data_IF_745273451701
#
_entry.id   IF_745273451701
#
_cell.length_a   1.000
_cell.length_b   1.000
_cell.length_c   1.000
_cell.angle_alpha   90.00
_cell.angle_beta   90.00
_cell.angle_gamma   90.00
#
_symmetry.space_group_name_H-M   'P 1'
#
loop_
_entity.id
_entity.type
_entity.pdbx_description
1 polymer ?
#
# COMPACT_ATOMS: atom_id res chain seq x y z
N UNK A 1 59.17 -47.60 31.10
CA UNK A 1 59.70 -45.89 31.17
C UNK A 1 58.35 -45.56 30.36
N UNK A 2 57.75 -46.35 29.50
CA UNK A 2 56.72 -45.96 28.31
C UNK A 2 54.96 -45.55 28.90
N UNK A 3 54.67 -45.75 30.16
CA UNK A 3 53.31 -45.31 30.54
C UNK A 3 53.35 -43.79 30.87
N UNK A 4 54.34 -43.43 31.29
CA UNK A 4 54.67 -41.79 31.89
C UNK A 4 54.12 -40.98 30.69
N UNK A 5 54.47 -41.04 29.94
CA UNK A 5 54.50 -40.36 28.92
C UNK A 5 53.63 -39.91 27.84
N UNK A 6 52.30 -40.92 28.29
CA UNK A 6 50.76 -41.21 27.53
C UNK A 6 50.44 -39.88 28.60
N UNK A 7 50.49 -40.13 29.52
CA UNK A 7 49.42 -39.64 30.69
C UNK A 7 49.81 -37.73 30.87
N UNK A 8 50.72 -37.32 30.45
CA UNK A 8 51.54 -36.03 30.75
C UNK A 8 50.62 -35.18 29.23
N UNK A 9 50.89 -35.87 28.35
CA UNK A 9 50.42 -35.45 26.77
C UNK A 9 49.08 -35.59 26.83
N UNK A 10 48.54 -36.03 27.09
CA UNK A 10 46.31 -36.13 27.47
C UNK A 10 45.98 -35.07 28.32
N UNK A 11 46.94 -35.04 29.62
CA UNK A 11 46.35 -33.87 30.43
C UNK A 11 46.72 -32.22 29.60
N UNK A 12 47.91 -32.31 29.17
CA UNK A 12 48.35 -31.05 28.31
C UNK A 12 47.07 -30.50 27.26
N UNK A 13 46.55 -31.65 26.65
CA UNK A 13 45.50 -31.28 25.64
C UNK A 13 44.27 -31.19 26.31
N UNK A 14 43.77 -31.51 27.37
CA UNK A 14 42.55 -31.58 28.23
C UNK A 14 42.34 -29.74 28.72
N UNK A 15 43.74 -29.36 29.21
CA UNK A 15 43.80 -27.61 30.11
C UNK A 15 43.75 -27.31 28.77
N UNK A 16 44.65 -27.19 27.35
CA UNK A 16 44.44 -26.24 26.53
C UNK A 16 42.73 -26.07 26.14
N UNK A 17 41.93 -27.10 25.89
CA UNK A 17 40.83 -26.77 25.81
C UNK A 17 39.75 -26.11 26.73
N UNK A 18 40.41 -26.64 28.10
CA UNK A 18 39.32 -25.74 29.12
C UNK A 18 39.91 -23.99 28.69
N UNK A 19 41.00 -23.82 29.02
CA UNK A 19 41.14 -22.31 28.73
C UNK A 19 40.62 -21.09 27.00
N UNK A 20 40.19 -22.29 26.50
CA UNK A 20 39.79 -21.34 24.92
C UNK A 20 38.16 -21.39 25.31
N UNK A 21 37.33 -22.04 26.40
CA UNK A 21 35.89 -21.89 26.17
C UNK A 21 36.08 -21.44 27.49
N UNK A 22 36.82 -20.82 28.35
CA UNK A 22 36.83 -19.80 29.21
C UNK A 22 36.86 -17.81 28.50
N UNK A 23 37.48 -18.22 27.32
CA UNK A 23 38.30 -16.99 27.15
C UNK A 23 37.24 -16.94 26.05
N UNK A 24 36.84 -17.76 25.09
CA UNK A 24 35.46 -17.96 24.12
C UNK A 24 34.31 -17.02 25.32
N UNK A 25 33.76 -17.71 26.26
CA UNK A 25 32.38 -16.93 26.87
C UNK A 25 33.07 -15.08 28.00
N UNK A 26 34.18 -14.81 27.98
CA UNK A 26 34.32 -13.76 28.10
C UNK A 26 34.39 -12.57 26.75
N UNK A 27 35.02 -12.63 25.61
CA UNK A 27 34.55 -11.95 24.39
C UNK A 27 32.84 -12.42 24.26
N UNK A 28 32.15 -13.48 24.46
CA UNK A 28 30.58 -13.09 24.34
C UNK A 28 30.26 -12.34 24.99
N UNK A 29 30.36 -12.23 26.48
CA UNK A 29 30.06 -11.44 27.38
C UNK A 29 30.75 -9.90 27.53
N UNK A 30 31.92 -9.19 26.67
CA UNK A 30 32.46 -8.24 26.40
C UNK A 30 31.50 -7.91 24.44
N UNK A 31 31.21 -8.75 23.55
CA UNK A 31 29.91 -8.80 23.02
C UNK A 31 29.14 -8.21 23.25
N UNK A 32 28.81 -9.04 24.50
CA UNK A 32 26.99 -8.19 24.83
C UNK A 32 26.89 -6.89 25.74
N UNK A 33 27.79 -6.36 25.69
CA UNK A 33 28.25 -5.19 26.80
C UNK A 33 27.79 -4.26 25.22
N UNK A 34 28.78 -4.62 24.47
CA UNK A 34 29.08 -4.00 23.05
C UNK A 34 27.86 -3.69 22.47
N UNK A 35 26.79 -4.90 22.44
CA UNK A 35 25.56 -4.95 21.79
C UNK A 35 24.75 -4.03 22.51
N UNK A 36 24.80 -4.47 23.94
CA UNK A 36 23.68 -3.58 24.65
C UNK A 36 23.96 -1.75 24.86
N UNK A 37 25.16 -1.44 24.43
CA UNK A 37 25.95 0.03 24.13
C UNK A 37 25.41 0.45 22.66
N UNK A 38 24.96 -0.29 21.52
CA UNK A 38 24.47 0.02 20.42
C UNK A 38 25.71 -0.03 19.34
N UNK A 39 27.28 -0.58 19.93
CA UNK A 39 28.02 -0.97 19.12
C UNK A 39 28.26 -2.14 18.50
N UNK A 40 27.54 -2.29 17.42
CA UNK A 40 26.98 -3.21 16.95
C UNK A 40 28.12 -4.10 15.98
N UNK A 41 29.67 -2.89 15.54
CA UNK A 41 30.72 -3.44 15.04
C UNK A 41 31.40 -4.24 15.91
N UNK A 42 31.52 -3.40 17.28
CA UNK A 42 32.32 -3.96 17.99
C UNK A 42 31.72 -5.78 18.65
N UNK A 43 30.50 -5.57 18.64
CA UNK A 43 30.05 -6.71 19.19
C UNK A 43 30.14 -7.85 18.40
N UNK A 44 30.31 -7.48 16.70
CA UNK A 44 30.28 -8.68 15.86
C UNK A 44 31.39 -8.76 16.03
N UNK A 45 32.70 -8.22 16.09
CA UNK A 45 34.42 -8.51 16.51
C UNK A 45 34.50 -8.85 17.28
N UNK A 46 34.20 -8.97 18.68
CA UNK A 46 34.35 -10.01 19.90
C UNK A 46 33.31 -11.16 19.63
N UNK A 47 32.30 -11.36 19.01
CA UNK A 47 31.54 -12.85 18.48
C UNK A 47 32.45 -13.71 17.82
N UNK A 48 33.15 -12.94 16.78
CA UNK A 48 33.68 -13.38 15.68
C UNK A 48 34.82 -14.29 16.38
N UNK A 49 35.79 -13.09 17.22
CA UNK A 49 37.01 -13.68 18.09
C UNK A 49 36.26 -14.93 19.12
N UNK A 50 35.03 -14.96 19.62
CA UNK A 50 34.75 -16.33 20.24
C UNK A 50 34.46 -17.33 19.76
N UNK A 51 33.81 -17.44 18.04
CA UNK A 51 33.67 -18.54 17.40
C UNK A 51 35.12 -18.89 16.99
N UNK A 52 35.98 -18.08 16.45
CA UNK A 52 37.81 -18.68 16.24
C UNK A 52 37.83 -20.01 17.69
N UNK A 53 37.60 -19.10 18.77
CA UNK A 53 37.57 -20.23 19.42
C UNK A 53 37.34 -21.30 19.81
N UNK A 54 35.91 -21.04 20.22
CA UNK A 54 35.12 -22.05 20.31
C UNK A 54 33.98 -22.03 19.11
N UNK A 55 34.38 -22.98 17.82
CA UNK A 55 33.72 -22.64 16.55
C UNK A 55 32.32 -23.55 16.98
N UNK A 56 31.74 -25.09 18.04
CA UNK A 56 30.60 -25.26 18.34
C UNK A 56 29.87 -24.55 19.27
N UNK A 57 30.40 -23.27 19.45
CA UNK A 57 29.29 -22.61 20.18
C UNK A 57 27.90 -22.08 19.55
N UNK A 58 26.97 -22.84 19.88
CA UNK A 58 25.49 -22.25 19.08
C UNK A 58 24.95 -20.82 19.45
N UNK A 59 24.97 -20.33 20.70
CA UNK A 59 24.37 -19.39 20.93
C UNK A 59 25.18 -17.96 20.39
N UNK A 60 26.28 -17.99 20.57
CA UNK A 60 27.08 -17.21 19.77
C UNK A 60 26.54 -16.48 18.31
N UNK A 61 26.59 -17.85 17.29
CA UNK A 61 26.05 -17.37 16.32
C UNK A 61 24.57 -16.41 16.52
N UNK A 62 23.95 -16.85 17.06
CA UNK A 62 22.83 -16.03 17.59
C UNK A 62 22.91 -15.03 17.47
N UNK A 63 23.76 -14.03 18.90
CA UNK A 63 24.44 -12.99 19.33
C UNK A 63 25.23 -12.19 17.68
N UNK A 64 26.10 -12.59 17.13
CA UNK A 64 26.34 -11.94 15.80
C UNK A 64 25.39 -11.96 15.11
N UNK A 65 24.55 -12.41 14.77
CA UNK A 65 23.60 -12.39 13.75
C UNK A 65 22.59 -11.62 14.41
N UNK A 66 22.10 -11.26 15.47
CA UNK A 66 21.59 -10.11 15.97
C UNK A 66 22.24 -8.70 15.97
N UNK A 67 23.62 -8.48 16.11
CA UNK A 67 24.16 -7.54 16.05
C UNK A 67 24.18 -7.17 14.48
N UNK A 68 24.54 -8.08 13.47
CA UNK A 68 24.48 -7.97 12.17
C UNK A 68 23.13 -7.30 11.64
N UNK A 69 22.09 -7.52 12.10
CA UNK A 69 20.51 -7.64 11.29
C UNK A 69 20.31 -5.97 12.23
N UNK A 70 20.94 -5.90 13.55
CA UNK A 70 21.03 -4.19 14.11
C UNK A 70 21.61 -3.02 12.89
N UNK A 71 22.33 -3.42 12.46
CA UNK A 71 23.24 -2.72 11.41
C UNK A 71 22.57 -2.86 10.32
N UNK A 72 21.85 -3.70 9.66
CA UNK A 72 20.67 -4.01 8.64
C UNK A 72 19.68 -2.77 8.39
N UNK A 73 19.50 -3.00 9.38
CA UNK A 73 17.98 -2.21 9.98
C UNK A 73 18.51 -0.69 10.43
N UNK A 74 19.48 -0.47 10.38
CA UNK A 74 19.45 0.79 11.23
C UNK A 74 19.98 1.86 9.65
N UNK A 75 20.50 1.14 8.63
CA UNK A 75 21.58 1.62 7.63
C UNK A 75 20.58 1.83 6.79
N UNK A 76 19.97 3.07 6.58
CA UNK A 76 19.00 3.89 5.44
C UNK A 76 19.86 4.42 4.15
N UNK A 77 20.74 4.69 4.48
CA UNK A 77 21.57 5.97 3.72
C UNK A 77 22.16 4.91 2.54
N UNK A 78 22.06 5.31 1.34
CA UNK A 78 22.72 5.12 0.23
C UNK A 78 24.04 4.34 0.39
N UNK A 79 25.04 5.00 0.58
CA UNK A 79 26.41 5.08 0.78
C UNK A 79 27.13 4.02 1.28
N UNK A 80 25.78 3.58 2.43
CA UNK A 80 26.06 2.18 3.50
C UNK A 80 25.36 0.94 2.88
N UNK A 81 25.24 1.24 1.73
CA UNK A 81 24.64 -0.29 0.95
C UNK A 81 25.91 -1.37 0.72
N UNK A 82 26.49 -1.37 0.55
CA UNK A 82 28.00 -2.41 0.27
C UNK A 82 27.62 -2.80 1.62
N UNK A 83 28.39 -2.03 2.91
CA UNK A 83 27.96 -2.50 4.15
C UNK A 83 26.71 -3.21 4.86
N UNK A 84 25.43 -3.09 4.48
CA UNK A 84 24.49 -3.54 4.77
C UNK A 84 23.91 -4.59 4.47
N UNK A 85 24.85 -5.04 2.71
CA UNK A 85 24.71 -6.03 2.20
C UNK A 85 25.72 -7.36 3.06
N UNK A 86 26.60 -7.02 3.02
CA UNK A 86 27.61 -7.81 4.06
C UNK A 86 27.42 -8.56 5.15
N UNK A 87 26.40 -7.71 5.76
CA UNK A 87 26.01 -7.62 7.10
C UNK A 87 24.76 -8.65 7.38
N UNK A 88 24.34 -8.16 6.48
CA UNK A 88 22.52 -8.90 5.50
C UNK A 88 23.32 -10.34 5.54
N UNK A 89 24.13 -10.80 4.37
CA UNK A 89 24.65 -11.86 4.35
C UNK A 89 25.21 -12.99 5.40
N UNK A 90 25.74 -12.20 6.67
CA UNK A 90 26.42 -12.36 7.73
C UNK A 90 24.89 -12.89 8.71
N UNK A 91 24.38 -11.75 9.16
CA UNK A 91 23.21 -12.65 9.50
C UNK A 91 22.51 -13.74 9.29
N UNK A 92 22.37 -13.68 7.91
CA UNK A 92 21.32 -14.57 7.35
C UNK A 92 22.14 -15.94 7.49
N UNK A 93 23.23 -16.14 7.44
CA UNK A 93 24.35 -17.28 7.57
C UNK A 93 24.18 -17.69 8.91
N UNK A 94 24.92 -17.10 9.49
CA UNK A 94 24.71 -16.56 11.16
C UNK A 94 23.48 -17.50 11.68
N UNK A 95 21.88 -17.03 11.74
CA UNK A 95 20.64 -17.36 12.15
C UNK A 95 20.31 -18.83 11.70
N UNK A 96 20.95 -19.22 10.23
CA UNK A 96 20.67 -20.65 9.48
C UNK A 96 21.43 -21.38 10.19
N UNK A 97 23.05 -20.90 10.99
CA UNK A 97 23.92 -21.81 11.68
C UNK A 97 23.35 -21.81 12.86
N UNK A 98 22.55 -21.01 13.66
CA UNK A 98 22.25 -21.31 14.80
C UNK A 98 21.76 -22.58 14.60
N UNK A 99 20.39 -22.14 13.95
CA UNK A 99 19.20 -23.16 13.72
C UNK A 99 19.62 -24.63 13.20
N UNK A 100 20.34 -24.89 12.75
CA UNK A 100 20.71 -26.06 11.52
C UNK A 100 22.03 -26.98 13.32
N UNK A 101 22.45 -26.02 14.40
CA UNK A 101 23.32 -26.74 15.33
C UNK A 101 22.29 -27.09 16.54
N UNK A 102 20.85 -26.47 16.66
CA UNK A 102 20.24 -26.76 17.61
C UNK A 102 19.76 -28.42 17.45
N UNK A 103 20.16 -29.02 18.92
CA UNK A 103 20.57 -30.91 19.13
C UNK A 103 18.60 -30.95 18.33
N UNK A 104 17.88 -30.48 19.24
CA UNK A 104 16.24 -30.58 19.23
C UNK A 104 15.10 -29.32 18.74
N UNK A 105 15.53 -28.37 17.58
CA UNK A 105 15.25 -27.46 17.10
C UNK A 105 13.54 -27.70 17.30
N UNK A 106 12.90 -26.44 17.94
CA UNK A 106 11.37 -26.63 17.94
C UNK A 106 10.70 -25.54 16.62
N UNK A 107 9.66 -26.25 16.51
CA UNK A 107 9.05 -25.67 15.34
C UNK A 107 9.00 -23.68 15.61
N UNK A 108 8.95 -23.46 16.49
CA UNK A 108 9.00 -21.84 16.56
C UNK A 108 10.48 -21.30 16.61
N UNK A 109 11.51 -22.46 16.88
CA UNK A 109 13.09 -21.56 16.72
C UNK A 109 13.09 -21.59 14.75
N UNK A 110 12.49 -22.36 14.28
CA UNK A 110 12.39 -22.05 12.70
C UNK A 110 11.73 -21.06 12.14
N UNK A 111 10.58 -20.57 13.02
CA UNK A 111 9.47 -19.48 12.54
C UNK A 111 10.40 -18.14 12.90
N UNK A 112 11.09 -17.96 14.26
CA UNK A 112 11.97 -17.06 14.90
C UNK A 112 12.74 -16.93 13.80
N UNK A 113 13.82 -17.33 12.92
CA UNK A 113 14.87 -16.94 12.33
C UNK A 113 13.92 -16.46 11.06
N UNK A 114 13.08 -17.54 10.67
CA UNK A 114 12.85 -17.04 9.55
C UNK A 114 11.57 -15.41 9.72
N UNK A 115 11.48 -15.75 10.29
CA UNK A 115 11.31 -13.77 10.73
C UNK A 115 12.34 -12.94 10.76
N UNK A 116 13.05 -13.24 11.33
CA UNK A 116 14.50 -12.07 11.13
C UNK A 116 15.03 -12.09 9.94
N UNK A 117 14.88 -13.37 8.56
CA UNK A 117 15.18 -13.39 7.70
C UNK A 117 14.35 -12.64 6.84
N UNK A 118 13.09 -12.14 6.89
CA UNK A 118 12.45 -11.90 5.97
C UNK A 118 12.54 -10.30 6.13
N UNK A 119 12.91 -10.13 7.85
CA UNK A 119 13.01 -8.48 7.71
C UNK A 119 14.06 -7.60 7.23
N UNK A 120 15.42 -9.24 7.20
CA UNK A 120 16.50 -8.47 7.25
C UNK A 120 16.36 -8.25 5.21
N UNK A 121 15.86 -9.18 4.40
CA UNK A 121 15.76 -9.41 3.01
C UNK A 121 15.01 -8.25 2.84
N UNK A 122 13.91 -7.78 3.66
CA UNK A 122 12.87 -6.58 3.24
C UNK A 122 14.30 -5.20 3.11
N UNK A 123 14.82 -5.12 4.54
CA UNK A 123 15.50 -4.43 4.30
C UNK A 123 16.84 -4.03 3.96
N UNK A 124 17.36 -4.89 3.39
CA UNK A 124 18.51 -5.16 1.78
C UNK A 124 18.26 -5.23 0.85
N UNK A 125 16.45 -4.89 0.20
CA UNK A 125 15.93 -4.86 -0.33
C UNK A 125 15.95 -6.07 -1.67
N UNK A 126 15.63 -7.45 -1.23
CA UNK A 126 16.29 -8.67 -2.16
C UNK A 126 14.70 -9.28 -2.62
N UNK A 127 14.33 -8.33 -3.34
CA UNK A 127 13.04 -8.25 -3.97
C UNK A 127 12.95 -10.06 -4.47
N UNK A 128 13.74 -10.34 -5.15
CA UNK A 128 13.75 -11.82 -5.60
C UNK A 128 13.87 -13.09 -4.70
N UNK A 129 14.08 -13.09 -3.73
CA UNK A 129 13.97 -13.88 -2.54
C UNK A 129 13.14 -13.78 -1.58
N UNK A 130 12.73 -12.00 -1.38
CA UNK A 130 10.87 -12.14 -0.97
C UNK A 130 9.88 -12.35 -1.57
N UNK A 131 9.53 -12.50 -2.68
CA UNK A 131 9.07 -12.45 -3.86
C UNK A 131 8.44 -13.95 -3.63
N UNK A 132 10.06 -14.52 -4.38
CA UNK A 132 10.45 -16.31 -3.67
C UNK A 132 9.50 -16.87 -2.95
N UNK A 133 9.76 -16.66 -1.99
CA UNK A 133 9.08 -16.71 -0.39
C UNK A 133 7.58 -16.67 -0.18
N UNK A 134 7.31 -15.34 -0.67
CA UNK A 134 5.87 -15.29 -0.50
C UNK A 134 4.81 -16.41 -1.94
N UNK A 135 5.88 -16.15 -2.97
CA UNK A 135 5.08 -17.05 -4.18
C UNK A 135 4.77 -18.59 -3.35
N UNK A 136 6.05 -19.41 -3.29
CA UNK A 136 5.69 -20.74 -2.51
C UNK A 136 4.90 -20.40 -1.37
N UNK A 137 4.42 -19.85 -0.34
CA UNK A 137 4.13 -19.62 0.75
C UNK A 137 2.12 -19.56 0.12
N UNK A 138 1.80 -18.83 -1.04
CA UNK A 138 0.72 -18.83 -1.55
C UNK A 138 0.55 -20.02 -2.79
N UNK A 139 1.36 -20.62 -3.38
CA UNK A 139 1.44 -22.44 -4.00
C UNK A 139 1.09 -22.95 -2.90
N UNK A 140 1.72 -23.16 -1.34
CA UNK A 140 1.02 -23.98 -0.74
C UNK A 140 -0.17 -23.94 0.29
N UNK A 141 -0.72 -22.49 0.26
CA UNK A 141 -1.78 -22.16 0.55
C UNK A 141 -2.53 -20.98 -0.23
N UNK A 142 -2.89 -21.46 -1.89
CA UNK A 142 -3.76 -20.31 -2.53
C UNK A 142 -5.22 -20.00 -2.11
N UNK A 143 -5.73 -20.75 -1.18
CA UNK A 143 -7.13 -19.94 -0.24
C UNK A 143 -6.46 -19.07 0.90
N UNK A 144 -5.45 -18.71 1.54
CA UNK A 144 -5.72 -17.34 2.02
C UNK A 144 -5.33 -16.04 1.22
N UNK A 145 -6.41 -15.65 1.66
CA UNK A 145 -6.80 -14.24 1.00
C UNK A 145 -6.15 -13.19 0.55
N UNK A 146 -4.95 -13.62 2.40
CA UNK A 146 -4.21 -12.52 2.71
C UNK A 146 -2.84 -12.52 1.74
N UNK A 147 -2.31 -13.48 1.47
CA UNK A 147 -1.34 -13.41 0.86
C UNK A 147 -1.31 -12.95 -0.59
N UNK A 148 -2.62 -12.59 -1.43
CA UNK A 148 -2.71 -11.68 -2.23
C UNK A 148 -2.04 -10.30 -2.29
N UNK A 149 -2.76 -9.93 -1.03
CA UNK A 149 -2.57 -8.78 -0.41
C UNK A 149 -0.75 -8.32 -0.49
N UNK A 150 -0.29 -9.26 -0.08
CA UNK A 150 1.14 -9.22 0.97
C UNK A 150 2.00 -9.49 -0.66
N UNK A 151 1.87 -9.87 -1.47
CA UNK A 151 2.15 -10.66 -2.54
C UNK A 151 2.46 -9.14 -3.45
N UNK A 152 1.14 -8.89 -3.58
CA UNK A 152 1.22 -7.25 -4.68
C UNK A 152 1.60 -6.52 -4.15
N UNK A 153 1.71 -5.80 -2.91
CA UNK A 153 2.49 -5.16 -1.57
C UNK A 153 4.10 -5.05 -2.27
N UNK A 154 4.72 -6.32 -2.00
CA UNK A 154 5.58 -6.58 -2.40
C UNK A 154 6.56 -6.52 -3.67
N UNK A 155 5.06 -7.15 -4.62
CA UNK A 155 5.99 -5.91 -6.14
C UNK A 155 6.02 -4.43 -6.24
N UNK A 156 5.05 -4.03 -5.36
CA UNK A 156 5.19 -2.85 -5.44
C UNK A 156 6.26 -1.98 -4.84
N UNK A 157 6.77 -2.69 -3.54
CA UNK A 157 8.01 -2.15 -3.23
C UNK A 157 9.35 -2.38 -3.30
N UNK A 158 9.11 -3.59 -5.03
CA UNK A 158 9.94 -3.82 -5.80
C UNK A 158 9.98 -2.87 -7.09
N UNK A 159 8.93 -2.03 -6.91
CA UNK A 159 9.17 -1.40 -8.34
C UNK A 159 8.69 -1.87 -9.80
N UNK A 160 7.94 -3.06 -8.83
CA UNK A 160 7.02 -3.88 -9.97
C UNK A 160 5.55 -3.86 -10.15
N UNK A 161 4.79 -2.26 -10.24
CA UNK A 161 4.15 -2.36 -10.30
C UNK A 161 2.43 -3.00 -11.20
N UNK A 162 2.78 -2.99 -12.73
CA UNK A 162 2.53 -3.93 -13.32
C UNK A 162 2.06 -5.58 -12.47
N UNK A 163 2.90 -6.24 -11.88
CA UNK A 163 2.67 -7.71 -11.35
C UNK A 163 1.79 -7.16 -10.17
N UNK A 164 1.94 -5.78 -9.80
CA UNK A 164 1.26 -5.72 -8.62
C UNK A 164 -0.26 -5.66 -8.66
N UNK A 165 -0.41 -4.88 -9.44
CA UNK A 165 -1.79 -4.93 -10.17
C UNK A 165 -2.66 -6.41 -10.52
N UNK A 166 -1.79 -6.77 -11.66
CA UNK A 166 -2.53 -8.47 -11.88
C UNK A 166 -2.24 -9.53 -10.41
N UNK A 167 -2.08 -8.77 -9.42
CA UNK A 167 -1.98 -9.46 -8.49
C UNK A 167 -3.66 -8.95 -7.58
N UNK A 168 -4.15 -7.82 -7.57
CA UNK A 168 -4.69 -7.10 -6.84
C UNK A 168 -6.29 -7.61 -7.73
N UNK A 169 -6.37 -7.58 -9.18
CA UNK A 169 -7.16 -8.44 -9.78
C UNK A 169 -7.29 -9.69 -10.08
N UNK A 170 -6.17 -11.18 -9.84
CA UNK A 170 -6.32 -12.51 -9.09
C UNK A 170 -6.90 -12.61 -8.16
N UNK A 171 -6.88 -11.27 -6.78
CA UNK A 171 -7.97 -11.28 -5.40
C UNK A 171 -9.37 -11.55 -6.14
N UNK A 172 -9.83 -10.66 -7.04
CA UNK A 172 -11.39 -10.21 -6.98
C UNK A 172 -11.76 -11.77 -8.13
N UNK A 173 -10.63 -12.47 -9.10
CA UNK A 173 -11.18 -13.32 -9.84
C UNK A 173 -11.19 -14.64 -8.92
N UNK A 174 -10.13 -15.18 -7.83
CA UNK A 174 -10.39 -15.85 -6.35
C UNK A 174 -10.68 -16.28 -5.92
N UNK A 175 -11.54 -14.59 -5.64
CA UNK A 175 -12.59 -14.28 -4.05
C UNK A 175 -13.58 -13.08 -4.36
N UNK A 176 -14.62 -13.59 -5.13
CA UNK A 176 -15.24 -12.76 -5.80
C UNK A 176 -16.34 -12.22 -4.91
N UNK A 177 -16.49 -13.15 -3.88
CA UNK A 177 -17.40 -12.26 -2.87
C UNK A 177 -16.77 -11.79 -1.47
N UNK A 178 -15.34 -11.26 -2.18
CA UNK A 178 -14.85 -10.48 -1.42
C UNK A 178 -14.62 -9.32 -0.82
N UNK A 179 -15.52 -8.29 -0.32
CA UNK A 179 -15.83 -6.74 0.15
C UNK A 179 -14.05 -6.16 -0.18
N UNK A 180 -13.73 -7.10 0.76
CA UNK A 180 -12.13 -6.04 0.77
C UNK A 180 -11.46 -6.47 -0.84
N UNK A 181 -11.46 -7.29 -1.16
CA UNK A 181 -10.61 -7.53 -2.98
C UNK A 181 -11.49 -6.49 -4.09
N UNK A 182 -12.73 -6.15 -4.02
CA UNK A 182 -12.90 -4.83 -4.38
C UNK A 182 -12.39 -3.66 -4.06
N UNK A 183 -12.41 -3.36 -2.74
CA UNK A 183 -12.04 -2.06 -1.99
C UNK A 183 -10.56 -2.01 -2.20
N UNK A 184 -9.67 -2.78 -2.37
CA UNK A 184 -8.34 -2.52 -1.86
C UNK A 184 -7.69 -2.10 -3.51
N UNK A 185 -8.44 -3.10 -4.44
CA UNK A 185 -8.47 -2.76 -5.96
C UNK A 185 -9.13 -1.28 -6.35
N UNK A 186 -9.92 -0.60 -5.40
CA UNK A 186 -10.98 0.49 -6.13
C UNK A 186 -9.30 1.62 -5.59
N UNK A 187 -9.20 1.24 -4.38
CA UNK A 187 -8.05 2.37 -3.59
C UNK A 187 -7.00 2.49 -4.74
N UNK A 188 -6.28 1.52 -4.83
CA UNK A 188 -5.17 1.41 -5.70
C UNK A 188 -5.76 1.70 -7.54
N UNK A 189 -6.76 2.06 -7.96
CA UNK A 189 -6.93 2.55 -9.39
C UNK A 189 -7.30 4.01 -9.06
N UNK A 190 -7.68 4.22 -7.69
CA UNK A 190 -8.22 6.10 -7.19
C UNK A 190 -6.77 6.37 -6.64
N UNK A 191 -5.52 6.18 -6.52
CA UNK A 191 -4.31 6.32 -6.33
C UNK A 191 -3.82 7.45 -7.31
N UNK A 192 -4.36 7.76 -8.69
CA UNK A 192 -3.65 8.51 -9.14
C UNK A 192 -4.53 10.11 -9.51
N UNK A 193 -5.58 9.73 -8.87
CA UNK A 193 -6.74 10.47 -9.05
C UNK A 193 -6.40 11.62 -7.68
N UNK A 194 -5.68 11.17 -7.19
CA UNK A 194 -5.09 12.14 -6.18
C UNK A 194 -4.88 13.62 -6.76
N UNK A 195 -4.88 14.72 -6.01
CA UNK A 195 -4.23 16.24 -6.39
C UNK A 195 -2.64 15.84 -6.26
N UNK A 196 -2.00 16.26 -7.27
CA UNK A 196 -0.72 16.91 -7.43
C UNK A 196 -0.08 17.41 -5.82
N UNK A 197 0.53 17.40 -5.17
CA UNK A 197 0.76 17.90 -3.44
C UNK A 197 1.21 19.30 -3.86
N UNK A 198 1.95 19.62 -5.00
CA UNK A 198 2.75 20.62 -5.61
C UNK A 198 1.61 22.13 -6.35
N UNK A 199 0.58 21.04 -6.44
CA UNK A 199 -0.78 22.09 -7.39
C UNK A 199 -1.53 22.73 -6.49
N UNK A 200 -2.20 23.78 -6.49
CA UNK A 200 -2.66 24.37 -5.57
C UNK A 200 -4.78 23.70 -5.94
N UNK A 201 -4.74 22.70 -7.36
CA UNK A 201 -5.72 22.67 -7.78
C UNK A 201 -6.40 21.20 -6.65
N UNK A 202 -7.60 20.91 -6.34
CA UNK A 202 -8.29 19.79 -6.02
C UNK A 202 -8.12 18.54 -6.74
N UNK A 203 -7.68 18.50 -8.00
CA UNK A 203 -7.22 17.19 -8.67
C UNK A 203 -5.87 17.09 -9.50
N UNK A 204 -5.59 15.86 -9.65
CA UNK A 204 -4.35 15.79 -10.42
C UNK A 204 -4.37 16.59 -11.97
N UNK A 205 -3.68 17.71 -11.87
CA UNK A 205 -3.50 18.13 -13.01
C UNK A 205 -2.52 18.03 -13.98
N UNK A 206 -2.11 16.69 -13.80
CA UNK A 206 -0.78 16.23 -15.09
C UNK A 206 -1.73 14.87 -15.94
N UNK A 207 -2.99 14.81 -15.45
CA UNK A 207 -3.87 13.68 -16.11
C UNK A 207 -4.99 14.42 -17.27
N UNK A 208 -5.06 13.67 -18.15
CA UNK A 208 -6.18 14.84 -18.85
C UNK A 208 -7.82 14.06 -18.35
N UNK A 209 -8.56 14.71 -18.84
CA UNK A 209 -10.25 14.85 -18.70
C UNK A 209 -10.80 13.42 -18.26
N UNK A 210 -10.63 13.14 -19.56
CA UNK A 210 -11.32 11.83 -19.86
C UNK A 210 -10.70 10.79 -19.66
N UNK A 211 -9.15 10.80 -19.02
CA UNK A 211 -8.53 9.55 -17.91
C UNK A 211 -8.75 10.04 -16.84
N UNK A 212 -8.87 10.86 -16.24
CA UNK A 212 -9.64 10.85 -14.67
C UNK A 212 -11.46 10.65 -14.68
N UNK A 213 -11.78 10.72 -15.22
CA UNK A 213 -13.41 10.46 -15.49
C UNK A 213 -13.37 8.55 -15.32
N UNK A 214 -12.60 8.39 -16.86
CA UNK A 214 -12.54 6.99 -16.90
C UNK A 214 -12.14 6.01 -15.74
N UNK A 215 -11.37 6.40 -14.96
CA UNK A 215 -10.74 6.09 -13.64
C UNK A 215 -11.55 6.28 -12.46
N UNK A 216 -12.25 7.45 -12.32
CA UNK A 216 -13.31 7.63 -11.41
C UNK A 216 -14.58 6.69 -11.59
N UNK A 217 -15.26 6.12 -13.13
CA UNK A 217 -16.21 5.36 -13.64
C UNK A 217 -15.53 3.64 -13.25
N UNK A 218 -14.13 3.11 -12.98
CA UNK A 218 -13.64 2.28 -12.87
C UNK A 218 -14.09 1.77 -11.07
N UNK A 219 -13.47 2.71 -10.68
CA UNK A 219 -13.75 2.90 -8.66
C UNK A 219 -15.08 2.78 -8.35
N UNK A 220 -15.87 3.46 -9.12
CA UNK A 220 -17.01 3.87 -8.97
C UNK A 220 -17.70 2.27 -9.05
N UNK A 221 -17.53 1.50 -10.21
CA UNK A 221 -17.33 0.31 -10.20
C UNK A 221 -17.13 -1.03 -9.22
N UNK A 222 -16.28 -0.99 -9.04
CA UNK A 222 -15.76 -1.88 -7.93
C UNK A 222 -16.18 -1.20 -6.78
N UNK A 223 -16.47 -0.20 -6.48
CA UNK A 223 -16.93 0.25 -4.93
C UNK A 223 -18.44 -0.37 -5.06
N UNK A 224 -19.42 -0.51 -6.19
CA UNK A 224 -20.56 -0.71 -5.94
C UNK A 224 -20.46 -2.53 -5.97
N UNK A 225 -19.60 -2.59 -6.66
CA UNK A 225 -19.44 -4.60 -6.34
C UNK A 225 -19.23 -4.05 -4.59
N UNK A 226 -18.69 -4.04 -3.55
CA UNK A 226 -17.73 -4.47 -2.55
C UNK A 226 -19.64 -3.47 -1.94
N UNK A 227 -20.23 -2.73 -2.11
CA UNK A 227 -21.91 -1.99 -1.18
C UNK A 227 -22.60 -3.50 -1.71
N UNK A 228 -22.66 -3.73 -2.58
CA UNK A 228 -23.61 -5.07 -3.48
C UNK A 228 -23.18 -5.91 -2.48
N UNK A 229 -22.13 -6.59 -2.12
CA UNK A 229 -21.43 -7.81 -1.53
C UNK A 229 -22.34 -7.49 0.04
N UNK A 230 -21.41 -6.65 0.86
CA UNK A 230 -21.83 -5.79 2.10
C UNK A 230 -22.69 -4.18 2.04
N UNK A 231 -23.72 -4.13 2.06
CA UNK A 231 -24.70 -3.03 2.43
C UNK A 231 -23.97 -1.99 3.08
N UNK A 232 -23.38 -2.37 4.23
CA UNK A 232 -22.71 -1.85 5.59
C UNK A 232 -21.34 -1.40 5.34
N UNK A 233 -20.60 -1.85 3.83
CA UNK A 233 -19.16 -1.71 4.72
C UNK A 233 -18.91 -0.01 4.04
N UNK A 234 -18.63 0.93 5.20
CA UNK A 234 -18.79 1.95 5.56
C UNK A 234 -17.90 2.86 4.35
N UNK A 235 -16.33 2.12 4.33
CA UNK A 235 -15.45 2.41 3.53
C UNK A 235 -15.83 2.57 2.10
N UNK A 236 -16.47 1.70 1.92
CA UNK A 236 -16.84 1.81 -0.23
C UNK A 236 -17.19 3.03 -0.12
N UNK A 237 -18.53 3.37 0.65
CA UNK A 237 -19.15 4.71 0.58
C UNK A 237 -18.37 5.96 0.41
N UNK A 238 -17.23 6.01 1.44
CA UNK A 238 -16.03 6.93 1.90
C UNK A 238 -15.98 7.17 0.29
N UNK A 239 -14.99 5.92 0.17
CA UNK A 239 -14.10 6.00 -1.56
C UNK A 239 -15.32 6.81 -2.88
N UNK A 240 -15.96 6.26 -2.72
CA UNK A 240 -17.42 6.26 -3.68
C UNK A 240 -17.61 7.70 -3.81
N UNK A 241 -17.82 8.28 -2.59
CA UNK A 241 -18.21 9.89 -2.65
C UNK A 241 -16.50 10.50 -3.22
N UNK A 242 -15.48 10.28 -2.88
CA UNK A 242 -14.29 11.03 -3.45
C UNK A 242 -14.25 10.74 -4.99
N UNK A 243 -14.91 9.80 -5.33
CA UNK A 243 -14.61 8.76 -6.89
C UNK A 243 -16.06 10.14 -8.00
N UNK A 244 -16.70 10.39 -6.73
CA UNK A 244 -17.95 11.00 -7.56
C UNK A 244 -17.17 12.67 -7.99
N UNK A 245 -16.78 12.68 -6.60
CA UNK A 245 -16.15 14.23 -6.75
C UNK A 245 -15.27 14.14 -7.40
N UNK A 246 -13.87 13.50 -7.92
CA UNK A 246 -13.24 13.97 -8.69
C UNK A 246 -13.58 13.80 -10.43
N UNK A 247 -14.56 12.87 -10.42
CA UNK A 247 -15.51 12.85 -11.70
C UNK A 247 -16.23 14.29 -12.20
N UNK A 248 -16.90 14.78 -11.15
CA UNK A 248 -17.39 16.13 -11.28
C UNK A 248 -16.26 17.12 -11.54
N UNK A 249 -14.97 17.28 -10.83
CA UNK A 249 -13.83 18.36 -11.33
C UNK A 249 -13.22 17.84 -12.36
N UNK A 250 -13.26 16.95 -13.01
CA UNK A 250 -13.19 16.65 -14.39
C UNK A 250 -13.47 16.59 -15.61
N UNK A 251 -15.04 17.20 -15.58
CA UNK A 251 -16.11 17.75 -16.02
C UNK A 251 -15.65 19.15 -16.33
N UNK A 252 -14.90 19.87 -17.42
CA UNK A 252 -14.80 21.17 -17.60
C UNK A 252 -16.11 21.56 -18.22
N UNK A 253 -16.46 22.70 -17.80
CA UNK A 253 -17.50 23.60 -18.29
C UNK A 253 -16.83 25.34 -18.59
N UNK A 254 -17.29 26.27 -19.46
CA UNK A 254 -17.11 27.34 -19.00
C UNK A 254 -18.71 28.06 -17.89
N UNK A 255 -17.70 29.31 -17.15
CA UNK A 255 -18.26 30.00 -16.36
C UNK A 255 -19.66 30.88 -16.48
N UNK A 256 -19.41 31.06 -18.03
CA UNK A 256 -20.40 31.68 -18.94
C UNK A 256 -21.00 30.81 -19.32
N UNK A 257 -22.30 30.78 -18.91
CA UNK A 257 -23.55 30.01 -19.34
C UNK A 257 -24.36 30.17 -20.31
N UNK A 258 -24.32 31.29 -20.44
CA UNK A 258 -25.12 31.79 -22.31
C UNK A 258 -24.49 31.39 -23.31
N UNK A 259 -22.98 31.26 -23.19
CA UNK A 259 -22.39 30.70 -24.22
C UNK A 259 -21.36 29.50 -24.38
N UNK A 260 -22.14 29.05 -23.31
CA UNK A 260 -21.51 27.21 -23.15
C UNK A 260 -21.53 26.84 -24.71
N UNK A 261 -20.98 26.06 -24.89
CA UNK A 261 -21.50 24.95 -26.09
C UNK A 261 -22.28 23.77 -25.86
N UNK A 262 -22.55 22.94 -26.39
CA UNK A 262 -23.91 21.50 -26.14
C UNK A 262 -22.62 20.95 -24.94
N UNK A 263 -21.63 20.61 -25.18
CA UNK A 263 -20.90 19.55 -24.58
C UNK A 263 -20.79 20.32 -23.13
N UNK A 264 -20.10 21.26 -23.14
CA UNK A 264 -19.52 22.32 -21.72
C UNK A 264 -21.43 22.18 -20.70
N UNK A 265 -22.27 22.52 -21.36
CA UNK A 265 -23.93 22.14 -20.68
C UNK A 265 -23.89 20.81 -20.63
N UNK A 266 -23.78 19.69 -20.87
CA UNK A 266 -23.80 18.82 -20.77
C UNK A 266 -22.97 18.08 -19.38
N UNK A 267 -21.45 18.67 -19.40
CA UNK A 267 -20.33 18.60 -18.35
C UNK A 267 -21.25 19.44 -17.34
N UNK A 268 -21.65 20.59 -17.35
CA UNK A 268 -22.21 20.89 -15.84
C UNK A 268 -23.32 20.55 -15.61
N UNK A 269 -24.28 19.33 -16.53
CA UNK A 269 -25.74 18.66 -15.40
C UNK A 269 -24.65 17.82 -14.93
N UNK A 270 -23.86 17.09 -15.85
CA UNK A 270 -23.19 15.46 -15.33
C UNK A 270 -22.25 16.29 -14.02
N UNK A 271 -21.48 17.23 -13.98
CA UNK A 271 -20.98 17.90 -12.79
C UNK A 271 -21.69 17.81 -11.50
N UNK A 272 -22.74 18.65 -11.76
CA UNK A 272 -24.06 18.63 -10.81
C UNK A 272 -24.26 17.28 -10.35
N UNK A 273 -24.94 16.19 -11.20
CA UNK A 273 -25.17 14.71 -10.66
C UNK A 273 -24.28 14.26 -10.10
N UNK A 274 -23.04 14.49 -10.46
CA UNK A 274 -21.87 13.70 -9.44
C UNK A 274 -21.60 14.06 -8.29
N UNK A 275 -21.46 15.54 -8.15
CA UNK A 275 -22.04 16.02 -6.75
C UNK A 275 -22.85 15.77 -5.66
N UNK A 276 -24.21 15.56 -6.40
CA UNK A 276 -25.40 15.00 -5.64
C UNK A 276 -25.15 13.45 -5.15
N UNK A 277 -24.50 12.57 -6.27
CA UNK A 277 -24.26 11.29 -6.04
C UNK A 277 -22.97 11.35 -4.81
N UNK A 278 -21.70 11.79 -4.70
CA UNK A 278 -21.09 11.83 -3.80
C UNK A 278 -21.84 12.30 -2.42
N UNK A 279 -22.66 13.53 -2.36
CA UNK A 279 -23.07 13.67 -1.15
C UNK A 279 -24.40 12.71 -0.64
N UNK A 280 -24.74 11.95 -1.61
CA UNK A 280 -25.66 10.66 -1.38
C UNK A 280 -25.05 9.25 -0.74
N UNK A 281 -23.63 9.06 -0.92
CA UNK A 281 -22.34 8.42 -0.50
C UNK A 281 -22.17 8.89 1.00
N UNK A 282 -21.84 10.23 0.79
CA UNK A 282 -21.50 10.62 2.75
C UNK A 282 -22.50 10.86 3.18
N UNK A 283 -24.02 10.24 3.14
CA UNK A 283 -25.34 10.52 3.59
C UNK A 283 -25.51 8.66 4.08
N UNK A 284 -24.83 8.10 3.63
CA UNK A 284 -25.33 6.63 3.30
C UNK A 284 -24.03 6.15 4.40
N UNK A 285 -22.74 7.15 4.74
CA UNK A 285 -22.15 7.25 6.24
C UNK A 285 -22.50 7.55 6.79
N UNK A 286 -23.28 8.65 7.13
CA UNK A 286 -23.67 9.32 8.15
C UNK A 286 -24.70 8.04 9.15
N UNK A 287 -25.75 7.22 7.63
CA UNK A 287 -26.47 6.59 8.47
C UNK A 287 -26.38 5.20 8.77
N UNK A 288 -24.90 4.71 8.43
CA UNK A 288 -23.79 3.85 9.74
C UNK A 288 -23.79 4.16 10.87
N UNK A 289 -22.86 5.42 10.38
CA UNK A 289 -22.54 6.17 11.57
C UNK A 289 -23.95 6.37 13.00
N UNK A 290 -24.77 6.43 12.28
CA UNK A 290 -26.00 7.24 13.04
C UNK A 290 -25.81 8.87 13.87
N UNK A 291 -25.09 9.17 12.97
CA UNK A 291 -24.69 10.40 12.68
C UNK A 291 -25.80 11.56 13.00
N UNK A 292 -26.20 12.48 14.00
CA UNK A 292 -27.09 13.86 13.40
C UNK A 292 -26.51 14.45 12.05
N UNK A 293 -27.60 14.85 11.90
CA UNK A 293 -27.39 16.36 10.35
C UNK A 293 -26.62 17.13 11.12
N UNK A 294 -25.67 17.87 10.86
CA UNK A 294 -25.58 18.85 10.39
C UNK A 294 -26.12 20.26 11.04
N UNK A 295 -26.30 21.02 11.84
CA UNK A 295 -26.46 22.81 11.51
C UNK A 295 -25.66 23.37 11.21
N UNK A 296 -26.62 24.59 10.37
CA UNK A 296 -25.15 25.69 9.20
C UNK A 296 -24.13 26.22 10.26
N UNK A 297 -24.36 26.42 11.52
CA UNK A 297 -23.27 27.06 11.79
C UNK A 297 -22.05 26.14 12.43
N UNK A 298 -22.87 24.51 12.21
CA UNK A 298 -21.04 24.02 12.60
C UNK A 298 -20.94 23.67 11.34
N UNK A 299 -21.46 23.27 9.71
CA UNK A 299 -20.83 23.61 8.99
C UNK A 299 -19.84 24.45 8.55
N UNK A 300 -20.55 25.62 8.94
CA UNK A 300 -19.46 26.71 8.89
C UNK A 300 -17.86 27.07 9.60
N UNK A 301 -18.01 26.27 11.02
CA UNK A 301 -17.19 25.83 11.70
C UNK A 301 -16.20 24.83 11.19
N UNK A 302 -16.46 23.92 10.27
CA UNK A 302 -15.74 22.92 9.30
C UNK A 302 -15.73 21.73 10.66
N UNK A 303 -17.18 21.28 11.25
CA UNK A 303 -17.54 20.76 12.03
C UNK A 303 -16.88 18.93 10.94
N UNK A 304 -16.47 18.79 10.24
CA UNK A 304 -16.19 17.62 9.36
C UNK A 304 -16.37 16.36 10.37
N UNK A 305 -16.91 15.49 10.12
CA UNK A 305 -16.83 14.41 11.28
C UNK A 305 -17.66 13.72 12.31
N UNK A 306 -18.02 15.07 13.00
CA UNK A 306 -19.45 15.00 13.97
C UNK A 306 -20.55 14.60 13.56
N UNK A 307 -21.28 15.24 12.58
CA UNK A 307 -22.56 15.42 11.86
C UNK A 307 -22.41 15.53 10.47
N UNK A 308 -23.73 14.88 9.70
CA UNK A 308 -24.08 14.99 8.55
C UNK A 308 -24.14 16.38 7.62
N UNK A 309 -23.46 16.19 6.41
CA UNK A 309 -23.63 17.61 5.95
C UNK A 309 -24.51 17.98 4.99
N UNK A 310 -25.50 18.60 5.56
CA UNK A 310 -26.63 19.26 4.49
C UNK A 310 -26.68 18.92 3.09
N UNK A 311 -28.00 18.39 2.68
CA UNK A 311 -28.19 18.52 1.27
C UNK A 311 -27.69 19.57 0.55
N UNK A 312 -26.97 19.19 -1.21
CA UNK A 312 -27.15 20.29 -1.57
C UNK A 312 -28.14 20.72 -2.06
N UNK A 313 -28.99 22.58 -1.88
CA UNK A 313 -29.96 22.93 -2.47
C UNK A 313 -31.29 22.24 -3.21
N UNK A 314 -32.38 21.42 -3.01
CA UNK A 314 -33.14 20.92 -4.30
C UNK A 314 -33.22 21.73 -5.04
N UNK A 315 -33.21 21.45 -6.45
CA UNK A 315 -33.73 22.25 -7.61
C UNK A 315 -35.18 22.13 -7.90
N UNK A 316 -36.06 22.99 -7.82
CA UNK A 316 -37.67 23.29 -8.30
C UNK A 316 -37.65 22.16 -9.37
N UNK A 317 -39.15 21.92 -9.38
CA UNK A 317 -39.78 21.12 -10.25
C UNK A 317 -39.27 21.20 -11.86
N UNK A 318 -39.33 22.94 -11.60
CA UNK A 318 -39.03 23.59 -13.39
C UNK A 318 -37.72 23.46 -13.44
N UNK A 319 -36.67 23.91 -12.71
CA UNK A 319 -35.27 23.44 -12.91
C UNK A 319 -34.83 21.64 -13.43
N UNK A 320 -35.28 21.41 -12.51
CA UNK A 320 -35.47 19.71 -12.86
C UNK A 320 -36.18 18.95 -14.02
N UNK A 321 -37.12 19.72 -14.47
CA UNK A 321 -37.88 19.47 -16.02
C UNK A 321 -37.19 20.19 -16.97
N UNK A 322 -36.31 21.20 -16.69
CA UNK A 322 -35.64 22.10 -17.76
C UNK A 322 -34.17 21.25 -17.88
N UNK A 323 -33.74 20.25 -17.02
CA UNK A 323 -32.22 20.41 -16.98
C UNK A 323 -32.37 18.93 -18.08
N UNK A 324 -33.57 18.08 -17.20
CA UNK A 324 -34.12 16.87 -18.09
C UNK A 324 -34.15 16.68 -19.16
N UNK A 325 -34.79 18.24 -19.65
CA UNK A 325 -34.65 18.62 -21.25
C UNK A 325 -33.67 18.62 -21.53
N UNK A 326 -32.96 20.00 -21.62
CA UNK A 326 -31.72 20.06 -21.78
C UNK A 326 -30.49 18.92 -21.96
N UNK A 327 -30.20 17.99 -21.15
CA UNK A 327 -30.27 17.00 -21.37
C UNK A 327 -29.85 15.81 -22.48
N UNK A 328 -31.24 16.13 -22.63
CA UNK A 328 -31.95 15.05 -23.81
C UNK A 328 -31.54 15.35 -25.05
N UNK A 329 -31.78 16.74 -24.97
CA UNK A 329 -31.31 18.05 -26.27
C UNK A 329 -29.77 17.79 -26.93
N UNK A 330 -28.67 17.73 -25.55
CA UNK A 330 -27.32 17.89 -25.86
C UNK A 330 -26.98 16.13 -26.23
N UNK A 331 -27.55 15.05 -25.35
CA UNK A 331 -27.15 13.78 -26.09
C UNK A 331 -27.76 13.67 -27.54
N UNK A 332 -28.63 14.16 -27.81
CA UNK A 332 -29.22 13.58 -29.44
C UNK A 332 -28.30 14.48 -30.34
N UNK A 333 -28.10 15.96 -29.94
CA UNK A 333 -26.82 16.71 -30.53
C UNK A 333 -25.46 16.14 -30.73
N UNK A 334 -25.12 15.33 -29.27
CA UNK A 334 -23.45 14.13 -30.02
C UNK A 334 -23.74 13.37 -30.36
N UNK A 335 -24.97 12.76 -30.45
CA UNK A 335 -25.37 11.45 -31.12
C UNK A 335 -25.61 11.44 -32.77
N UNK A 336 -26.31 12.97 -33.40
CA UNK A 336 -26.49 13.36 -34.52
C UNK A 336 -24.83 13.55 -35.16
N UNK A 337 -24.19 14.81 -34.18
CA UNK A 337 -22.72 14.43 -35.08
C UNK A 337 -22.00 13.76 -34.88
N UNK A 338 -22.00 12.54 -34.25
CA UNK A 338 -21.26 10.87 -34.20
C UNK A 338 -21.92 10.21 -35.32
N UNK A 339 -23.09 10.87 -36.06
CA UNK A 339 -23.39 9.78 -37.03
C UNK A 339 -23.72 10.74 -38.55
N UNK A 340 -22.66 11.72 -38.15
CA UNK A 340 -22.36 12.96 -39.33
C UNK A 340 -23.70 13.81 -39.95
N UNK A 341 -24.95 14.26 -39.07
CA UNK A 341 -25.91 14.50 -39.11
C UNK A 341 -25.62 15.80 -38.86
N UNK A 342 -25.23 16.74 -39.89
CA UNK A 342 -25.22 18.59 -39.56
C UNK A 342 -26.65 18.98 -39.11
N UNK A 343 -26.56 19.69 -38.21
CA UNK A 343 -27.52 20.84 -37.63
C UNK A 343 -28.39 21.29 -38.87
N UNK A 344 -29.18 21.42 -38.52
CA UNK A 344 -30.17 22.91 -39.74
C UNK A 344 -28.94 24.49 -38.98
N UNK A 345 -28.46 24.84 -40.14
CA UNK A 345 -28.05 26.17 -39.85
C UNK A 345 -28.81 27.14 -39.21
N UNK A 346 -28.52 27.54 -38.22
CA UNK A 346 -29.39 28.67 -37.63
C UNK A 346 -29.89 30.30 -38.45
N UNK A 347 -31.33 30.04 -38.55
CA UNK A 347 -31.80 30.81 -40.40
C UNK A 347 -31.19 32.49 -39.54
N UNK A 348 -30.38 33.15 -40.23
CA UNK A 348 -29.53 34.44 -39.49
C UNK A 348 -30.63 35.18 -39.10
N UNK A 349 -30.85 35.74 -38.11
CA UNK A 349 -31.96 36.99 -37.80
C UNK A 349 -31.33 38.42 -39.03
N UNK A 350 -32.24 38.32 -39.81
CA UNK A 350 -31.81 39.62 -40.94
C UNK A 350 -31.64 40.80 -39.99
N UNK A 351 -30.68 41.41 -40.09
CA UNK A 351 -30.37 42.71 -39.38
C UNK A 351 -31.29 43.82 -40.23
N UNK A 352 -32.17 43.98 -39.37
CA UNK A 352 -33.10 45.31 -39.56
C UNK A 352 -31.89 46.91 -39.47
N UNK A 353 -31.23 46.77 -40.77
CA UNK A 353 -30.42 48.42 -40.97
C UNK A 353 -31.77 48.71 -40.22
N UNK A 354 -31.03 50.36 -39.44
CA UNK A 354 -31.31 51.28 -39.35
C UNK A 354 -30.10 52.38 -39.12
#
# INVERSE_FOLDING_TARGET
MRSFVVGVAVSALLGLTGCTKIAARDLIREGNEFYRDGRYRDAIEAYSKAIELEPNGVTVYWNRACAAESIVLKTKDPSGLKDRREFADMALADFKTWLDRLEAPEPADGEQVQNHRLAILDADERCDELLTYWLDKHNKNPSEEALYTTIARQYDKCNRTKEADEWFEKRIQDFPESVRAYHSLAIRRFEPLFPDPDSPLPYNSNMAEEERINLANLVIGFLDKATLIDPKFRDAYIWRSMAYTQRALARRYGDDVENQTPEENLNRLLAREDTMLAWKQQKAVCDIDSLPECKMEEMAAGAAGSCCPLPPPPLTPEEQAADAELKRQIEQQIADAAAGITPPTPKGKKGKKR
#
